data_IF_964680081482
#
_entry.id   IF_964680081482
#
_cell.length_a   1.000
_cell.length_b   1.000
_cell.length_c   1.000
_cell.angle_alpha   90.00
_cell.angle_beta   90.00
_cell.angle_gamma   90.00
#
_symmetry.space_group_name_H-M   'P 1'
#
loop_
_entity.id
_entity.type
_entity.pdbx_description
1 polymer ?
#
# COMPACT_ATOMS: atom_id res chain seq x y z
N UNK A 1 -31.22 1.33 -9.89
CA UNK A 1 -30.64 1.82 -9.09
C UNK A 1 -28.90 1.14 -8.23
N UNK A 2 -28.11 2.09 -8.76
CA UNK A 2 -26.74 1.53 -8.44
C UNK A 2 -26.52 1.37 -7.32
N UNK A 3 -26.65 0.03 -6.67
CA UNK A 3 -25.67 0.14 -5.07
C UNK A 3 -24.86 0.13 -4.85
N UNK A 4 -24.66 1.58 -4.62
CA UNK A 4 -23.22 1.98 -4.31
C UNK A 4 -22.29 0.77 -3.55
N UNK A 5 -21.37 0.56 -3.59
CA UNK A 5 -20.25 -0.43 -3.24
C UNK A 5 -20.12 -0.40 -1.86
N UNK A 6 -20.25 -0.70 -0.67
CA UNK A 6 -19.93 0.15 0.20
C UNK A 6 -18.23 -0.37 0.52
N UNK A 7 -17.65 0.74 0.70
CA UNK A 7 -16.20 0.74 0.68
C UNK A 7 -16.07 0.58 2.34
N UNK A 8 -15.40 -1.02 2.14
CA UNK A 8 -15.18 -1.38 3.42
C UNK A 8 -13.54 -0.88 4.38
N UNK A 9 -13.65 0.16 5.35
CA UNK A 9 -12.88 0.57 5.97
C UNK A 9 -12.48 0.84 7.35
N UNK A 10 -11.77 1.03 7.64
CA UNK A 10 -11.35 1.51 9.24
C UNK A 10 -10.28 2.51 9.66
N UNK A 11 -11.12 3.86 9.57
CA UNK A 11 -10.33 5.04 9.45
C UNK A 11 -10.52 5.98 10.75
N UNK A 12 -9.50 6.95 11.24
CA UNK A 12 -10.06 7.79 12.52
C UNK A 12 -11.23 8.92 12.40
N UNK A 13 -11.14 9.37 11.43
CA UNK A 13 -12.08 10.80 11.18
C UNK A 13 -12.47 10.51 9.46
N UNK A 14 -13.83 10.83 9.30
CA UNK A 14 -14.13 10.65 7.99
C UNK A 14 -14.47 12.70 7.67
N UNK A 15 -14.22 13.28 8.60
CA UNK A 15 -14.82 14.62 8.22
C UNK A 15 -13.45 15.46 7.65
N UNK A 16 -11.88 14.49 7.64
CA UNK A 16 -11.06 15.49 7.56
C UNK A 16 -10.59 14.44 5.60
N UNK A 17 -11.34 14.35 5.25
CA UNK A 17 -11.36 13.60 3.87
C UNK A 17 -11.26 14.79 2.91
N UNK A 18 -12.03 16.02 3.32
CA UNK A 18 -11.46 16.99 2.33
C UNK A 18 -10.21 17.69 2.56
N UNK A 19 -10.09 17.91 3.90
CA UNK A 19 -8.26 18.73 4.00
C UNK A 19 -7.59 16.73 3.33
N UNK A 20 -7.44 15.99 3.30
CA UNK A 20 -6.60 15.20 2.93
C UNK A 20 -6.50 15.01 1.17
N UNK A 21 -7.30 15.34 0.88
CA UNK A 21 -7.86 15.28 -0.61
C UNK A 21 -6.61 16.80 -0.76
N UNK A 22 -6.96 17.79 -0.24
CA UNK A 22 -5.73 19.03 -0.81
C UNK A 22 -4.67 18.78 -0.91
N UNK A 23 -4.27 17.83 0.46
CA UNK A 23 -2.60 17.71 0.49
C UNK A 23 -2.12 16.41 -0.48
N UNK A 24 -2.80 15.45 -1.07
CA UNK A 24 -2.78 14.26 -1.77
C UNK A 24 -2.83 14.89 -3.07
N UNK A 25 -2.98 15.85 -3.49
CA UNK A 25 -3.66 16.86 -4.97
C UNK A 25 -2.37 17.65 -5.12
N UNK A 26 -1.82 18.37 -3.76
CA UNK A 26 -0.95 19.16 -3.45
C UNK A 26 0.73 18.40 -3.89
N UNK A 27 0.56 16.96 -3.03
CA UNK A 27 1.79 15.68 -3.41
C UNK A 27 2.35 15.56 -4.55
N UNK A 28 0.95 15.70 -5.77
CA UNK A 28 0.85 15.34 -6.72
C UNK A 28 1.71 16.13 -7.80
N UNK A 29 1.70 17.16 -7.57
CA UNK A 29 2.47 18.24 -8.02
C UNK A 29 4.02 18.20 -8.36
N UNK A 30 4.72 17.48 -7.01
CA UNK A 30 5.75 16.91 -7.15
C UNK A 30 6.33 15.80 -7.86
N UNK A 31 4.91 14.85 -8.45
CA UNK A 31 5.58 13.21 -8.90
C UNK A 31 5.70 13.18 -9.96
N UNK A 32 5.99 14.11 -11.13
CA UNK A 32 5.85 13.95 -12.56
C UNK A 32 5.74 12.66 -13.07
N UNK A 33 6.38 12.26 -12.82
CA UNK A 33 6.85 10.51 -13.36
C UNK A 33 5.65 9.99 -12.87
N UNK A 34 5.10 9.81 -11.97
CA UNK A 34 3.89 8.91 -11.22
C UNK A 34 2.65 9.41 -11.82
N UNK A 35 2.52 10.66 -12.32
CA UNK A 35 1.15 11.26 -13.33
C UNK A 35 1.65 10.84 -14.51
N UNK A 36 2.75 10.18 -15.61
CA UNK A 36 2.57 9.87 -17.04
C UNK A 36 2.27 8.24 -16.47
N UNK A 37 2.63 7.70 -15.05
CA UNK A 37 2.05 6.21 -15.09
C UNK A 37 0.79 6.03 -14.83
N UNK A 38 0.41 6.96 -14.26
CA UNK A 38 -1.23 6.83 -13.93
C UNK A 38 -1.69 7.27 -15.39
N UNK A 39 -1.84 8.24 -16.21
CA UNK A 39 -2.15 8.81 -17.38
C UNK A 39 -1.82 7.33 -18.78
N UNK A 40 -0.97 6.84 -18.21
CA UNK A 40 -0.69 5.22 -18.89
C UNK A 40 -1.58 4.28 -18.47
N UNK A 41 -1.69 3.73 -17.29
CA UNK A 41 -1.97 3.03 -16.75
C UNK A 41 -3.76 3.50 -16.95
N UNK A 42 -4.57 4.49 -16.58
CA UNK A 42 -5.54 4.87 -17.16
C UNK A 42 -6.05 4.57 -18.51
N UNK A 43 -4.94 4.31 -19.51
CA UNK A 43 -5.54 3.90 -21.04
C UNK A 43 -5.57 2.70 -21.28
N UNK A 44 -4.22 2.09 -20.48
CA UNK A 44 -3.86 0.18 -20.37
C UNK A 44 -4.49 -0.55 -20.04
N UNK A 45 -5.25 -0.01 -18.82
CA UNK A 45 -5.82 -0.88 -17.24
C UNK A 45 -4.80 -2.24 -17.01
N UNK A 46 -3.65 -2.05 -16.67
CA UNK A 46 -2.60 -3.21 -16.78
C UNK A 46 -3.31 -3.72 -15.33
N UNK A 47 -4.14 -3.64 -14.33
CA UNK A 47 -4.20 -4.34 -13.26
C UNK A 47 -6.25 -4.51 -13.47
N UNK A 48 -6.50 -4.05 -14.04
CA UNK A 48 -7.94 -4.98 -14.57
C UNK A 48 -8.48 -6.48 -14.11
N UNK A 49 -9.15 -6.02 -12.91
CA UNK A 49 -9.42 -7.71 -12.55
C UNK A 49 -8.62 -7.93 -10.88
N UNK A 50 -7.40 -7.58 -11.17
CA UNK A 50 -6.48 -7.59 -10.34
C UNK A 50 -6.83 -7.36 -9.19
N UNK A 51 -7.01 -8.04 -7.92
CA UNK A 51 -6.95 -7.68 -6.22
C UNK A 51 -5.54 -7.17 -5.95
N UNK A 52 -5.11 -6.01 -4.93
CA UNK A 52 -3.90 -5.76 -4.26
C UNK A 52 -3.95 -5.35 -2.97
N UNK A 53 -3.10 -5.91 -1.72
CA UNK A 53 -3.11 -5.71 -0.87
C UNK A 53 -1.76 -4.84 -0.31
N UNK A 54 -2.11 -3.55 -0.06
CA UNK A 54 -0.71 -2.63 0.52
C UNK A 54 -0.95 -2.26 1.45
N UNK A 55 0.56 -2.89 2.23
CA UNK A 55 0.58 -2.56 4.01
C UNK A 55 1.92 -1.66 3.26
N UNK A 56 1.83 0.18 3.55
CA UNK A 56 2.97 0.52 3.52
C UNK A 56 2.57 2.25 4.09
N UNK A 57 3.31 2.96 4.66
CA UNK A 57 2.58 4.76 5.17
C UNK A 57 1.63 5.20 4.50
N UNK A 58 1.03 5.34 5.21
CA UNK A 58 0.04 5.92 4.78
C UNK A 58 -0.36 7.41 4.69
N UNK A 59 0.80 7.91 3.67
CA UNK A 59 1.22 9.44 3.08
C UNK A 59 0.83 9.75 2.29
N UNK A 60 0.62 11.02 1.98
CA UNK A 60 0.16 11.77 0.48
C UNK A 60 0.66 10.95 -0.62
N UNK A 61 2.05 11.13 -0.63
CA UNK A 61 2.91 10.04 -1.26
C UNK A 61 2.24 8.46 -1.73
N UNK A 62 2.26 7.92 -0.74
CA UNK A 62 1.30 6.53 -1.20
C UNK A 62 0.06 6.58 -1.36
N UNK A 63 -0.60 7.55 -1.25
CA UNK A 63 -1.72 8.02 -1.69
C UNK A 63 -2.01 8.30 -3.57
N UNK A 64 -1.46 8.89 -3.72
CA UNK A 64 -0.52 9.23 -4.85
C UNK A 64 -0.34 7.50 -5.87
N UNK A 65 -0.05 6.98 -5.39
CA UNK A 65 0.57 5.64 -5.82
C UNK A 65 -0.69 4.77 -5.99
N UNK A 66 -1.34 4.98 -4.97
CA UNK A 66 -2.72 3.76 -5.28
C UNK A 66 -3.78 4.35 -5.89
N UNK A 67 -4.01 6.02 -6.30
CA UNK A 67 -4.44 6.46 -7.10
C UNK A 67 -4.32 6.07 -8.45
N UNK A 68 -2.71 5.64 -8.96
CA UNK A 68 -2.51 5.41 -10.13
C UNK A 68 -2.36 3.56 -10.23
N UNK A 69 -2.65 3.28 -9.24
CA UNK A 69 -3.25 2.13 -9.08
C UNK A 69 -4.68 1.44 -9.33
N UNK A 70 -5.28 2.34 -8.77
CA UNK A 70 -6.72 2.13 -9.37
C UNK A 70 -7.06 3.01 -10.21
N UNK A 71 -6.10 4.36 -11.48
CA UNK A 71 -6.69 4.52 -12.39
C UNK A 71 -6.21 3.03 -13.51
N UNK A 72 -5.19 2.53 -13.58
CA UNK A 72 -4.82 0.87 -13.84
C UNK A 72 -5.97 -0.10 -13.91
N UNK A 73 -7.19 -0.07 -12.90
CA UNK A 73 -7.90 -0.94 -13.01
C UNK A 73 -7.74 -1.63 -11.68
N UNK A 74 -7.24 -1.68 -10.85
CA UNK A 74 -6.95 -2.67 -9.71
C UNK A 74 -8.05 -2.47 -8.73
N UNK A 75 -8.14 -3.02 -8.10
CA UNK A 75 -9.23 -3.18 -6.03
C UNK A 75 -7.70 -3.30 -5.58
N UNK A 76 -8.24 -2.07 -4.34
CA UNK A 76 -7.52 -1.92 -3.76
C UNK A 76 -7.48 -2.05 -2.05
N UNK A 77 -6.55 -2.72 -1.39
CA UNK A 77 -6.98 -2.22 -0.12
C UNK A 77 -5.77 -1.93 0.48
N UNK A 78 -5.37 -0.85 1.50
CA UNK A 78 -4.70 -0.65 2.11
C UNK A 78 -4.37 -0.23 3.79
N UNK A 79 -3.44 -0.74 4.07
CA UNK A 79 -3.32 -0.37 6.00
C UNK A 79 -1.97 -0.10 5.74
N UNK A 80 -1.65 0.21 7.20
CA UNK A 80 -0.13 0.91 7.12
C UNK A 80 0.64 -0.16 7.71
N UNK A 81 2.09 0.34 7.40
CA UNK A 81 3.11 -0.53 7.84
C UNK A 81 4.03 -0.34 8.75
N UNK A 82 3.16 0.58 9.80
CA UNK A 82 3.57 1.49 11.05
C UNK A 82 2.12 1.68 11.88
N UNK A 83 2.25 1.51 12.98
CA UNK A 83 1.32 1.80 13.96
C UNK A 83 1.03 3.38 13.99
N UNK A 84 1.75 4.16 14.28
CA UNK A 84 2.16 5.55 13.80
C UNK A 84 2.50 6.37 12.50
N UNK A 85 2.65 5.69 11.41
CA UNK A 85 2.95 6.41 10.26
C UNK A 85 1.27 6.51 9.19
N UNK A 86 0.82 6.97 10.27
CA UNK A 86 -0.88 7.04 9.22
C UNK A 86 -0.94 8.59 9.16
N UNK A 87 -1.08 8.97 8.16
CA UNK A 87 -2.07 10.75 8.07
C UNK A 87 -3.11 10.33 8.22
N UNK A 88 -4.34 10.72 9.17
CA UNK A 88 -5.73 10.61 9.38
C UNK A 88 -6.23 11.26 7.91
N UNK A 89 -6.13 12.04 7.97
CA UNK A 89 -6.56 12.98 6.59
C UNK A 89 -6.74 12.45 5.38
N UNK A 90 -5.40 11.87 5.29
CA UNK A 90 -5.23 11.17 3.93
C UNK A 90 -6.12 9.93 3.57
N UNK A 91 -6.05 9.11 4.63
CA UNK A 91 -6.48 7.38 5.08
C UNK A 91 -7.88 7.85 5.05
N UNK A 92 -8.72 9.20 5.29
CA UNK A 92 -10.31 9.32 5.35
C UNK A 92 -10.82 9.89 3.78
N UNK A 93 -9.40 10.68 3.13
CA UNK A 93 -9.66 10.80 1.61
C UNK A 93 -9.68 9.94 0.43
N UNK A 94 -8.72 9.03 0.97
CA UNK A 94 -8.72 7.56 0.11
C UNK A 94 -10.09 7.03 0.35
N UNK A 95 -11.01 6.88 0.99
CA UNK A 95 -11.62 6.03 1.11
C UNK A 95 -13.23 7.06 1.07
N UNK A 96 -13.52 8.38 1.35
CA UNK A 96 -14.64 8.97 1.21
C UNK A 96 -14.40 10.10 0.16
N UNK A 97 -13.27 10.19 -0.55
CA UNK A 97 -13.37 11.19 -2.11
C UNK A 97 -12.81 9.99 -3.23
N UNK A 98 -12.03 8.99 -3.07
CA UNK A 98 -11.34 8.64 -3.95
C UNK A 98 -11.93 6.85 -3.90
N UNK A 99 -12.66 6.49 -2.61
CA UNK A 99 -13.09 5.04 -2.67
C UNK A 99 -12.40 4.05 -3.21
N UNK A 100 -11.39 3.98 -1.73
CA UNK A 100 -10.22 3.15 -1.59
C UNK A 100 -10.49 2.52 -0.38
N UNK A 101 -10.58 0.69 0.09
CA UNK A 101 -10.82 0.52 1.02
C UNK A 101 -9.30 0.61 2.32
N UNK A 102 -9.43 1.47 2.75
CA UNK A 102 -8.34 1.49 3.63
C UNK A 102 -8.12 1.46 5.38
N UNK A 103 -7.47 0.69 5.82
CA UNK A 103 -7.58 0.46 7.66
C UNK A 103 -6.50 0.80 8.05
N UNK A 104 -6.66 2.09 8.28
CA UNK A 104 -5.27 2.55 8.96
C UNK A 104 -5.45 3.70 9.71
N UNK A 105 -5.05 3.81 11.00
CA UNK A 105 -5.13 5.15 12.24
C UNK A 105 -3.90 5.40 12.74
N UNK A 106 -3.78 6.78 13.22
CA UNK A 106 -2.46 6.82 13.64
C UNK A 106 -2.37 6.49 15.46
N UNK A 107 -1.49 6.06 16.19
CA UNK A 107 -1.58 5.28 16.93
C UNK A 107 -2.50 4.32 17.67
N UNK A 108 -2.70 3.64 16.90
CA UNK A 108 -3.10 2.31 16.71
C UNK A 108 -2.43 1.29 17.71
N UNK A 109 -3.12 0.86 18.69
CA UNK A 109 -2.34 -0.37 19.04
C UNK A 109 -1.71 -1.11 18.83
N UNK A 110 -1.31 -2.26 18.93
CA UNK A 110 -1.00 -3.86 18.27
C UNK A 110 -1.52 -4.51 17.88
N UNK A 111 -3.10 -4.71 18.46
CA UNK A 111 -3.97 -5.87 18.12
C UNK A 111 -4.69 -4.81 17.00
N UNK A 112 -4.93 -3.50 17.15
CA UNK A 112 -5.51 -2.87 15.96
C UNK A 112 -4.50 -2.92 14.63
N UNK A 113 -3.61 -2.74 14.99
CA UNK A 113 -2.68 -3.01 13.79
C UNK A 113 -2.44 -4.17 12.86
N UNK A 114 -2.26 -5.20 13.45
CA UNK A 114 -2.48 -6.22 12.88
C UNK A 114 -3.98 -6.84 12.49
N UNK A 115 -5.24 -6.19 13.20
CA UNK A 115 -6.42 -6.41 12.21
C UNK A 115 -6.55 -5.73 10.94
N UNK A 116 -5.84 -4.72 11.10
CA UNK A 116 -5.43 -4.07 10.21
C UNK A 116 -5.06 -4.35 8.91
N UNK A 117 -3.67 -5.26 9.37
CA UNK A 117 -3.31 -6.36 8.41
C UNK A 117 -3.93 -7.38 7.65
N UNK A 118 -4.52 -7.73 8.45
CA UNK A 118 -6.25 -9.00 8.42
C UNK A 118 -6.77 -8.53 7.43
N UNK A 119 -7.70 -7.07 7.69
CA UNK A 119 -8.86 -6.69 7.24
C UNK A 119 -8.02 -5.99 5.41
N UNK A 120 -6.86 -6.14 5.36
CA UNK A 120 -6.14 -5.70 4.00
C UNK A 120 -6.17 -6.70 3.04
N UNK A 121 -5.62 -8.04 3.87
CA UNK A 121 -5.80 -9.39 3.40
C UNK A 121 -7.03 -9.52 3.11
N UNK A 122 -8.43 -9.49 3.64
CA UNK A 122 -9.57 -9.99 2.99
C UNK A 122 -10.23 -9.92 1.88
N UNK A 123 -9.33 -9.15 1.00
CA UNK A 123 -9.81 -8.92 -0.48
C UNK A 123 -9.11 -10.25 -1.53
N UNK A 124 -8.43 -11.02 -0.71
CA UNK A 124 -7.98 -11.97 -1.38
C UNK A 124 -6.52 -11.63 -2.34
N UNK A 125 -5.82 -10.90 -1.89
CA UNK A 125 -5.01 -10.51 -3.22
C UNK A 125 -4.53 -11.54 -3.83
N UNK A 126 -3.76 -10.83 -4.99
CA UNK A 126 -2.72 -11.36 -6.47
C UNK A 126 -1.83 -10.80 -6.00
N UNK A 127 -1.58 -9.54 -5.73
CA UNK A 127 -0.11 -8.53 -5.84
C UNK A 127 -0.37 -8.48 -4.19
N UNK A 128 0.45 -8.11 -3.79
CA UNK A 128 1.29 -7.42 -2.34
C UNK A 128 2.20 -6.47 -2.36
N UNK A 129 1.79 -5.72 -1.91
CA UNK A 129 3.07 -4.13 -1.99
C UNK A 129 3.15 -4.64 -0.12
N UNK A 130 4.68 -4.31 -0.09
CA UNK A 130 4.65 -4.64 1.90
C UNK A 130 6.08 -3.66 1.91
N UNK A 131 5.91 -2.87 3.06
CA UNK A 131 7.26 -1.89 3.36
C UNK A 131 7.62 -2.30 4.95
N UNK A 132 8.43 -3.21 5.02
CA UNK A 132 8.76 -4.12 6.12
C UNK A 132 8.33 -5.54 6.28
N UNK A 133 7.75 -6.05 5.37
CA UNK A 133 7.42 -7.40 5.85
C UNK A 133 7.03 -8.08 6.43
N UNK A 134 5.85 -7.33 7.14
CA UNK A 134 4.60 -7.44 7.92
C UNK A 134 3.77 -7.82 7.30
N UNK A 135 3.16 -7.09 6.02
CA UNK A 135 1.93 -8.54 5.19
C UNK A 135 2.31 -9.43 4.94
N UNK A 136 3.63 -9.57 4.30
CA UNK A 136 3.91 -11.24 3.65
C UNK A 136 4.27 -12.01 4.97
N UNK A 137 5.02 -11.65 6.14
CA UNK A 137 4.84 -12.28 7.35
C UNK A 137 3.26 -13.06 7.97
N UNK A 138 2.20 -12.16 7.55
CA UNK A 138 1.06 -12.49 8.25
C UNK A 138 0.30 -13.68 6.78
N UNK A 139 0.85 -13.04 5.79
CA UNK A 139 0.33 -14.74 4.87
C UNK A 139 1.00 -16.03 4.90
N UNK A 140 2.43 -16.03 5.35
CA UNK A 140 3.23 -16.97 5.41
C UNK A 140 2.77 -17.53 6.90
N UNK A 141 2.08 -16.90 7.95
CA UNK A 141 2.06 -17.65 9.20
C UNK A 141 0.81 -17.88 9.57
N UNK A 142 -0.46 -16.59 9.52
CA UNK A 142 -1.67 -16.88 10.08
C UNK A 142 -2.80 -16.83 9.24
N UNK A 143 -2.51 -16.48 7.61
CA UNK A 143 -3.27 -16.33 6.40
C UNK A 143 -2.50 -16.63 5.20
N UNK A 144 -2.15 -18.47 5.86
CA UNK A 144 -2.19 -19.34 4.79
C UNK A 144 -2.33 -19.56 3.32
N UNK A 145 -3.88 -19.66 4.17
CA UNK A 145 -4.99 -19.85 2.63
C UNK A 145 -5.08 -19.39 1.66
N UNK A 146 -4.40 -18.06 2.03
CA UNK A 146 -4.08 -16.94 0.67
C UNK A 146 -3.14 -17.20 -0.01
N UNK A 147 -2.04 -17.78 0.26
CA UNK A 147 -0.59 -17.72 -0.04
C UNK A 147 -0.89 -18.45 -2.15
N UNK A 148 -1.84 -19.33 -2.07
CA UNK A 148 -1.56 -20.20 -3.49
C UNK A 148 -2.44 -19.21 -4.22
N UNK A 149 -3.26 -17.73 -3.99
CA UNK A 149 -3.61 -17.10 -4.71
C UNK A 149 -2.72 -15.50 -4.84
N UNK A 150 -1.63 -15.80 -4.42
CA UNK A 150 -0.85 -14.57 -4.71
C UNK A 150 0.42 -15.12 -5.74
N UNK A 151 0.14 -14.17 -6.72
CA UNK A 151 1.46 -14.20 -7.24
C UNK A 151 2.55 -13.94 -7.66
N UNK A 152 2.93 -12.10 -6.84
CA UNK A 152 4.02 -11.74 -6.88
C UNK A 152 3.26 -10.51 -6.05
N UNK A 153 4.96 -10.04 -5.23
CA UNK A 153 4.88 -8.68 -4.59
C UNK A 153 5.97 -7.93 -4.97
N UNK A 154 6.07 -6.50 -4.18
CA UNK A 154 6.74 -6.01 -4.27
C UNK A 154 7.30 -5.39 -2.73
N UNK A 155 8.45 -5.16 -2.44
CA UNK A 155 9.34 -4.57 -1.05
C UNK A 155 9.62 -3.54 -0.94
N UNK A 156 9.43 -2.56 -0.66
CA UNK A 156 9.65 -1.37 -0.72
C UNK A 156 11.08 -0.82 0.42
N UNK A 157 11.30 -1.72 1.22
CA UNK A 157 12.48 -1.22 2.27
C UNK A 157 13.28 -1.95 2.68
N UNK A 158 14.60 -1.95 3.23
CA UNK A 158 15.71 -2.69 3.23
C UNK A 158 15.43 -3.59 4.68
N UNK A 159 14.75 -3.46 5.38
CA UNK A 159 14.58 -4.01 6.44
C UNK A 159 13.74 -5.47 6.15
N UNK A 160 12.57 -4.90 5.32
CA UNK A 160 11.89 -6.13 4.65
C UNK A 160 12.68 -7.22 3.68
N UNK A 161 13.38 -6.19 2.53
CA UNK A 161 14.55 -7.09 1.56
C UNK A 161 15.15 -8.09 2.42
N UNK A 162 15.72 -7.80 3.73
CA UNK A 162 16.47 -8.48 4.79
C UNK A 162 15.98 -9.32 5.40
N UNK A 163 14.68 -9.22 5.90
CA UNK A 163 13.55 -10.37 6.04
C UNK A 163 13.10 -11.52 4.67
N UNK A 164 12.95 -10.63 3.89
CA UNK A 164 12.61 -11.67 2.45
C UNK A 164 13.38 -12.76 2.43
N UNK A 165 15.11 -12.06 2.07
CA UNK A 165 16.40 -12.76 1.39
C UNK A 165 16.74 -13.57 2.71
N UNK A 166 16.39 -13.93 3.48
CA UNK A 166 16.19 -15.00 4.36
C UNK A 166 15.28 -15.84 4.12
N UNK A 167 13.72 -15.80 4.22
CA UNK A 167 13.18 -16.49 3.82
C UNK A 167 13.29 -17.17 2.98
N UNK A 168 13.62 -16.46 1.38
CA UNK A 168 13.99 -17.60 0.39
C UNK A 168 15.39 -18.50 0.58
N UNK A 169 16.37 -17.93 1.11
CA UNK A 169 17.36 -19.07 1.63
C UNK A 169 16.69 -20.21 2.37
N UNK A 170 15.71 -20.16 3.18
CA UNK A 170 15.46 -20.76 4.29
C UNK A 170 14.46 -21.96 3.95
N UNK A 171 13.67 -21.28 1.72
CA UNK A 171 13.19 -22.27 1.36
C UNK A 171 11.60 -21.66 1.81
N UNK A 172 11.56 -20.69 2.65
CA UNK A 172 10.06 -20.16 3.63
C UNK A 172 9.20 -19.59 2.21
N UNK A 173 9.52 -18.93 1.58
CA UNK A 173 9.02 -17.63 0.77
C UNK A 173 8.36 -18.30 -0.63
N UNK A 174 7.13 -18.13 -0.62
CA UNK A 174 6.30 -19.02 -1.18
C UNK A 174 6.08 -18.38 -2.76
N UNK A 175 6.30 -17.21 -3.00
CA UNK A 175 6.10 -16.68 -4.26
C UNK A 175 6.86 -15.59 -4.19
N UNK A 176 7.29 -14.98 -5.56
CA UNK A 176 8.27 -14.43 -5.47
C UNK A 176 7.84 -12.73 -5.43
N UNK A 177 9.33 -12.10 -5.13
CA UNK A 177 8.95 -10.39 -4.39
C UNK A 177 9.95 -9.75 -4.83
N UNK A 178 9.61 -8.82 -5.41
CA UNK A 178 10.48 -7.67 -6.34
C UNK A 178 11.17 -6.43 -5.16
N UNK A 179 12.40 -6.78 -4.93
CA UNK A 179 13.25 -5.73 -4.26
C UNK A 179 13.39 -4.41 -4.54
N UNK A 180 12.37 -3.93 -4.78
CA UNK A 180 12.24 -2.17 -5.06
C UNK A 180 13.23 -1.36 -4.73
N UNK A 181 13.63 -1.54 -3.34
CA UNK A 181 14.34 -1.09 -2.14
C UNK A 181 15.44 -1.12 -3.10
N UNK A 182 16.20 -2.46 -3.70
CA UNK A 182 17.35 -2.24 -4.68
C UNK A 182 17.73 -2.15 -5.97
N UNK A 183 16.51 -1.30 -6.02
CA UNK A 183 16.78 -1.08 -7.69
C UNK A 183 17.21 0.56 -7.92
N UNK A 184 18.17 1.19 -8.67
CA UNK A 184 19.03 2.01 -8.74
C UNK A 184 18.53 3.35 -8.52
N UNK A 185 17.22 3.48 -9.36
CA UNK A 185 16.32 4.49 -9.48
C UNK A 185 15.45 4.69 -7.83
N UNK A 186 15.56 4.11 -6.89
CA UNK A 186 14.71 3.92 -5.62
C UNK A 186 15.87 4.17 -4.55
N UNK A 187 17.50 3.04 -4.51
CA UNK A 187 18.84 3.49 -3.61
C UNK A 187 19.16 4.56 -3.66
N UNK A 188 19.31 5.10 -4.79
CA UNK A 188 20.67 6.06 -4.94
C UNK A 188 19.97 7.45 -4.74
N UNK A 189 18.36 7.75 -4.22
CA UNK A 189 17.81 8.12 -4.30
C UNK A 189 16.99 8.87 -2.76
N UNK A 190 16.24 8.13 -2.94
CA UNK A 190 14.94 7.94 -1.89
C UNK A 190 16.08 7.13 -0.41
N UNK A 191 16.82 6.14 -0.58
CA UNK A 191 17.46 6.01 0.89
C UNK A 191 19.02 6.84 1.01
N UNK A 192 19.39 7.61 0.03
CA UNK A 192 20.87 8.00 0.42
C UNK A 192 20.41 10.14 0.45
N UNK A 193 19.35 10.38 -0.59
CA UNK A 193 18.67 12.06 -0.18
C UNK A 193 17.33 12.04 0.57
N UNK A 194 16.68 11.20 0.49
CA UNK A 194 15.10 11.38 0.96
C UNK A 194 15.62 11.19 2.86
N UNK A 195 16.43 10.66 3.10
CA UNK A 195 16.35 10.06 4.66
C UNK A 195 17.18 11.19 5.28
N UNK A 196 18.06 12.08 4.30
CA UNK A 196 18.83 13.48 4.57
C UNK A 196 18.08 14.32 4.73
N UNK A 197 16.83 14.53 4.12
CA UNK A 197 15.99 15.30 3.80
C UNK A 197 15.10 15.74 4.68
N UNK A 198 14.70 14.42 5.04
CA UNK A 198 13.78 14.14 6.20
C UNK A 198 14.21 13.86 8.27
N UNK A 199 15.60 13.99 8.00
CA UNK A 199 16.08 14.61 9.68
C UNK A 199 16.04 15.90 9.56
#
# INVERSE_FOLDING_TARGET
MSTATVIKNDVANPALASEGKKRIEWAARNMPVLAQIKERFAKEKPFAGVRIAACMHVTTETANLMLALKAGGADLALCASNPLSTQDDTAAALVYEYGISVFAKNAVDRDGYYGHLNSALDIKPQLVFDDGCDLVNVLHTSRKELIEGVLAGCEETTTGVIRLSQMAKDGALKFPMIAVNDTDTKHMFDNRYGTGQST
#
